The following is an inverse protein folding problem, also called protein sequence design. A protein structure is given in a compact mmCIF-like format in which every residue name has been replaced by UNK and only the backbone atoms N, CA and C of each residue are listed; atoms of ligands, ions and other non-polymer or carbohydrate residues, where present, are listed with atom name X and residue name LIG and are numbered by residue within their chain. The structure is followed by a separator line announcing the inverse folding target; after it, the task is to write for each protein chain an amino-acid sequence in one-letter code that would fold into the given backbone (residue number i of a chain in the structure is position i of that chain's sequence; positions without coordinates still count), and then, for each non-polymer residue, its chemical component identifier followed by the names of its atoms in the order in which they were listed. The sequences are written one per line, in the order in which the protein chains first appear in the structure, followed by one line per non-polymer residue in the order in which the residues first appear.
data_IF_305964720154
#
_entry.id   IF_305964720154
#
_cell.length_a   1.000
_cell.length_b   1.000
_cell.length_c   1.000
_cell.angle_alpha   90.00
_cell.angle_beta   90.00
_cell.angle_gamma   90.00
#
_symmetry.space_group_name_H-M   'P 1'
#
loop_
_entity.id
_entity.type
_entity.pdbx_description
1 polymer ?
#
# COMPACT_ATOMS: atom_id res chain seq x y z
N UNK A 1 -17.53 -24.22 -28.68
CA UNK A 1 -16.74 -23.25 -29.31
C UNK A 1 -17.02 -21.70 -28.90
N UNK A 2 -16.22 -21.02 -28.53
CA UNK A 2 -16.45 -19.60 -27.71
C UNK A 2 -15.73 -18.57 -29.06
N UNK A 3 -16.47 -17.84 -29.45
CA UNK A 3 -15.81 -17.19 -30.48
C UNK A 3 -14.95 -15.67 -29.74
N UNK A 4 -14.22 -15.76 -29.15
CA UNK A 4 -13.51 -14.65 -29.11
C UNK A 4 -13.35 -13.93 -30.13
N UNK A 5 -14.07 -12.72 -30.33
CA UNK A 5 -14.29 -11.40 -30.93
C UNK A 5 -13.48 -10.55 -30.22
N UNK A 6 -12.27 -9.87 -31.01
CA UNK A 6 -11.24 -8.89 -30.15
C UNK A 6 -12.06 -7.83 -30.25
N UNK A 7 -12.67 -7.43 -28.55
CA UNK A 7 -13.00 -6.84 -27.47
C UNK A 7 -12.22 -5.17 -27.89
N UNK A 8 -12.50 -4.46 -28.60
CA UNK A 8 -11.58 -3.23 -28.50
C UNK A 8 -11.80 -2.47 -27.25
N UNK A 9 -10.92 -2.52 -26.00
CA UNK A 9 -11.31 -1.80 -25.14
C UNK A 9 -10.64 -0.41 -25.37
N UNK A 10 -11.43 0.54 -25.64
CA UNK A 10 -11.27 1.76 -25.88
C UNK A 10 -10.51 2.89 -24.99
N UNK A 11 -9.87 2.52 -24.41
CA UNK A 11 -8.78 3.52 -23.28
C UNK A 11 -7.57 3.17 -22.90
N UNK A 12 -7.10 2.83 -21.74
CA UNK A 12 -5.83 3.15 -21.42
C UNK A 12 -5.65 2.42 -19.96
N UNK A 13 -4.56 1.48 -19.78
CA UNK A 13 -4.32 0.81 -18.34
C UNK A 13 -3.13 1.45 -18.26
N UNK A 14 -2.76 1.93 -16.81
CA UNK A 14 -1.50 2.81 -16.89
C UNK A 14 -0.95 1.69 -15.21
N UNK A 15 0.38 1.29 -15.35
CA UNK A 15 1.15 0.48 -14.11
C UNK A 15 2.06 1.47 -13.64
N UNK A 16 2.24 1.11 -12.24
CA UNK A 16 3.27 1.62 -11.29
C UNK A 16 3.82 1.25 -10.08
N UNK A 17 5.17 0.75 -10.39
CA UNK A 17 5.75 0.22 -9.04
C UNK A 17 6.65 1.34 -8.12
N UNK A 18 6.34 1.47 -6.94
CA UNK A 18 7.39 2.10 -6.23
C UNK A 18 7.24 1.38 -4.62
N UNK A 19 8.48 1.41 -4.44
CA UNK A 19 9.72 1.87 -4.88
C UNK A 19 9.74 0.46 -6.14
N UNK A 20 11.09 1.24 -7.22
CA UNK A 20 11.28 0.64 -8.22
C UNK A 20 12.53 -0.33 -8.17
N UNK A 21 13.39 -0.07 -6.62
CA UNK A 21 14.36 -0.96 -6.49
C UNK A 21 14.09 -0.97 -4.97
N UNK A 22 14.32 -2.19 -4.35
CA UNK A 22 14.16 -2.18 -2.95
C UNK A 22 14.46 -3.40 -2.42
N UNK A 23 14.74 -3.51 -1.05
CA UNK A 23 15.73 -5.27 -0.08
C UNK A 23 14.51 -6.00 -0.53
N UNK A 24 15.05 -7.42 -0.06
CA UNK A 24 14.08 -8.39 0.66
C UNK A 24 13.22 -7.68 1.97
N UNK A 25 11.86 -7.77 2.27
CA UNK A 25 11.36 -7.22 3.23
C UNK A 25 10.58 -6.17 3.33
N UNK A 26 10.91 -5.37 2.14
CA UNK A 26 10.43 -4.10 1.92
C UNK A 26 9.28 -4.02 1.31
N UNK A 27 8.34 -2.68 1.17
CA UNK A 27 7.24 -2.61 1.27
C UNK A 27 6.91 -2.21 -0.21
N UNK A 28 6.42 -3.05 -1.32
CA UNK A 28 6.24 -2.19 -2.56
C UNK A 28 4.94 -1.97 -2.73
N UNK A 29 4.85 -1.32 -3.46
CA UNK A 29 3.16 -1.05 -4.50
C UNK A 29 3.13 -1.08 -5.96
N UNK A 30 2.14 -1.97 -6.07
CA UNK A 30 1.89 -2.18 -7.50
C UNK A 30 0.54 -1.06 -7.32
N UNK A 31 0.34 -0.37 -8.52
CA UNK A 31 -0.02 0.84 -9.03
C UNK A 31 -0.81 0.34 -10.14
N UNK A 32 -1.98 -0.08 -10.37
CA UNK A 32 -2.75 0.03 -11.59
C UNK A 32 -4.28 1.11 -12.04
N UNK A 33 -3.98 2.06 -12.98
CA UNK A 33 -4.98 2.55 -12.98
C UNK A 33 -5.92 2.99 -14.61
N UNK A 34 -6.86 3.02 -14.79
CA UNK A 34 -7.59 2.50 -16.01
C UNK A 34 -8.58 4.05 -16.42
N UNK A 35 -8.29 3.95 -17.60
CA UNK A 35 -9.60 5.19 -17.87
C UNK A 35 -9.86 4.70 -19.39
N UNK A 36 -11.32 4.49 -19.63
CA UNK A 36 -11.99 4.34 -20.29
C UNK A 36 -13.15 5.00 -20.68
N UNK A 37 -13.54 4.84 -21.85
CA UNK A 37 -14.61 5.85 -22.59
C UNK A 37 -16.39 5.26 -22.16
N UNK A 38 -16.40 4.15 -21.93
CA UNK A 38 -17.44 3.36 -21.45
C UNK A 38 -17.50 2.93 -19.93
N UNK A 39 -18.53 2.61 -19.52
CA UNK A 39 -18.72 2.16 -18.64
C UNK A 39 -18.05 0.62 -18.50
N UNK A 40 -16.92 0.51 -17.66
CA UNK A 40 -15.84 -0.61 -17.63
C UNK A 40 -15.01 -0.72 -15.90
N UNK A 41 -15.31 -1.91 -15.85
CA UNK A 41 -14.43 -1.72 -14.24
C UNK A 41 -13.66 -2.72 -14.69
N UNK A 42 -12.08 -3.48 -14.25
CA UNK A 42 -11.22 -4.03 -14.02
C UNK A 42 -10.98 -4.94 -12.42
N UNK A 43 -10.60 -5.94 -12.70
CA UNK A 43 -10.34 -6.61 -11.59
C UNK A 43 -8.60 -7.54 -11.21
N UNK A 44 -7.97 -7.33 -10.67
CA UNK A 44 -6.29 -7.34 -10.76
C UNK A 44 -6.68 -8.76 -10.25
N UNK A 45 -6.04 -9.87 -11.07
CA UNK A 45 -5.62 -11.01 -10.47
C UNK A 45 -4.18 -11.24 -9.81
N UNK A 46 -4.06 -11.67 -8.65
CA UNK A 46 -2.82 -11.49 -8.08
C UNK A 46 -2.50 -12.89 -7.64
N UNK A 47 -1.46 -13.81 -8.28
CA UNK A 47 -1.36 -15.15 -7.94
C UNK A 47 -0.99 -15.29 -6.25
N UNK A 48 -0.83 -16.33 -5.90
CA UNK A 48 -0.94 -16.78 -4.94
C UNK A 48 1.21 -17.33 -5.34
N UNK A 49 2.21 -16.67 -4.69
CA UNK A 49 3.41 -16.95 -4.82
C UNK A 49 4.56 -17.39 -3.68
N UNK A 50 5.24 -17.89 -3.79
CA UNK A 50 6.33 -18.11 -2.30
C UNK A 50 7.57 -17.33 -2.03
N UNK A 51 7.74 -16.52 -3.37
CA UNK A 51 8.57 -15.60 -3.15
C UNK A 51 8.41 -13.64 -3.01
N UNK A 52 7.08 -13.93 -2.38
CA UNK A 52 6.34 -12.56 -1.50
C UNK A 52 5.22 -12.61 -1.09
N UNK A 53 5.00 -11.69 -0.10
CA UNK A 53 3.97 -12.09 0.75
C UNK A 53 3.08 -11.14 0.29
N UNK A 54 1.76 -11.47 0.30
CA UNK A 54 0.58 -10.20 -0.38
C UNK A 54 0.08 -9.53 1.01
N UNK A 55 0.15 -8.58 1.14
CA UNK A 55 -0.19 -7.08 2.39
C UNK A 55 -1.32 -7.14 2.51
N UNK A 56 -1.99 -6.48 0.88
CA UNK A 56 -3.13 -6.05 0.65
C UNK A 56 -3.56 -5.75 -0.56
N UNK A 57 -4.58 -5.87 -0.90
CA UNK A 57 -4.91 -5.74 -2.23
C UNK A 57 -6.29 -5.05 -2.32
N UNK A 58 -6.50 -3.33 -2.83
CA UNK A 58 -7.75 -2.87 -2.70
C UNK A 58 -8.05 -2.40 -4.03
N UNK A 59 -9.00 -2.14 -4.86
CA UNK A 59 -9.69 -1.74 -5.57
C UNK A 59 -10.48 -0.64 -5.41
N UNK A 60 -10.27 0.78 -6.20
CA UNK A 60 -11.33 1.74 -5.73
C UNK A 60 -12.96 1.32 -6.91
N UNK A 61 -13.70 2.06 -6.49
CA UNK A 61 -15.34 2.06 -7.15
C UNK A 61 -15.06 2.88 -8.25
N UNK A 62 -15.57 1.99 -9.23
CA UNK A 62 -15.25 3.18 -10.65
C UNK A 62 -15.74 4.37 -10.85
N UNK A 63 -15.34 5.27 -11.16
CA UNK A 63 -15.54 6.65 -10.96
C UNK A 63 -15.82 7.30 -12.21
N UNK A 64 -16.76 8.07 -12.60
CA UNK A 64 -16.95 8.90 -13.92
C UNK A 64 -16.12 10.55 -13.46
N UNK A 65 -15.30 10.91 -14.36
CA UNK A 65 -14.84 11.97 -14.17
C UNK A 65 -13.61 12.18 -15.49
N UNK A 66 -14.06 13.35 -15.82
CA UNK A 66 -13.20 14.30 -16.67
C UNK A 66 -13.84 13.89 -18.63
N UNK A 67 -15.34 12.81 -18.34
CA UNK A 67 -15.41 12.72 -19.39
C UNK A 67 -15.48 10.81 -19.81
N UNK A 68 -14.46 10.16 -18.84
CA UNK A 68 -13.81 8.61 -18.52
C UNK A 68 -14.62 8.10 -17.47
N UNK A 69 -14.61 6.98 -17.71
CA UNK A 69 -14.80 5.96 -16.50
C UNK A 69 -13.39 5.57 -15.95
N UNK A 70 -12.87 5.97 -14.75
CA UNK A 70 -11.52 5.74 -14.12
C UNK A 70 -11.76 4.70 -12.94
N UNK A 71 -11.01 3.93 -12.60
CA UNK A 71 -10.63 3.03 -11.39
C UNK A 71 -9.21 2.92 -11.32
N UNK A 72 -8.66 2.52 -10.08
CA UNK A 72 -7.42 2.25 -9.46
C UNK A 72 -6.96 0.93 -8.53
N UNK A 73 -6.50 0.61 -9.00
CA UNK A 73 -6.33 -0.54 -8.00
C UNK A 73 -4.74 -0.34 -7.41
N UNK A 74 -4.40 -1.10 -6.25
CA UNK A 74 -3.34 -1.00 -5.16
C UNK A 74 -3.12 -2.09 -5.01
N UNK A 75 -2.12 -2.82 -5.06
CA UNK A 75 -1.56 -4.19 -4.40
C UNK A 75 -0.58 -4.03 -3.29
N UNK A 76 -0.22 -3.96 -2.15
CA UNK A 76 1.27 -3.85 -1.39
C UNK A 76 1.82 -5.28 -1.07
N UNK A 77 3.14 -5.71 -1.08
CA UNK A 77 3.61 -6.90 -1.22
C UNK A 77 4.85 -6.50 -0.78
N UNK A 78 5.29 -7.69 -0.22
CA UNK A 78 6.83 -7.58 0.51
C UNK A 78 7.83 -8.95 -0.65
N UNK A 79 8.78 -8.68 -1.22
CA UNK A 79 9.71 -9.54 -1.61
C UNK A 79 10.30 -10.81 -0.72
N UNK A 80 10.64 -12.08 -1.08
CA UNK A 80 10.97 -12.27 0.05
C UNK A 80 12.76 -12.70 -0.38
N UNK A 81 13.06 -12.59 -1.66
CA UNK A 81 14.64 -13.00 -2.39
C UNK A 81 15.13 -11.95 -2.85
N UNK A 82 15.84 -11.48 -3.12
CA UNK A 82 17.08 -10.99 -3.74
C UNK A 82 16.76 -11.49 -4.81
N UNK A 83 16.88 -10.67 -6.46
CA UNK A 83 16.94 -11.15 -8.01
C UNK A 83 15.78 -9.83 -8.52
N UNK A 84 16.04 -10.36 -9.90
CA UNK A 84 14.72 -9.59 -10.70
C UNK A 84 13.70 -10.41 -10.63
N UNK A 85 12.68 -9.50 -9.89
CA UNK A 85 10.83 -10.04 -10.03
C UNK A 85 10.13 -9.60 -10.53
N UNK A 86 9.34 -10.46 -11.86
CA UNK A 86 8.95 -10.28 -13.08
C UNK A 86 7.25 -10.89 -12.26
N UNK A 87 6.25 -9.83 -13.05
CA UNK A 87 4.96 -10.08 -12.83
C UNK A 87 4.22 -10.79 -13.59
N UNK A 88 4.83 -11.19 -14.67
CA UNK A 88 4.08 -11.96 -16.21
C UNK A 88 2.60 -12.93 -15.51
N UNK A 89 2.37 -13.42 -14.70
CA UNK A 89 1.17 -13.76 -13.98
C UNK A 89 0.53 -13.13 -13.48
N UNK A 90 0.28 -11.89 -13.46
CA UNK A 90 -0.61 -10.83 -12.71
C UNK A 90 -0.95 -10.11 -13.95
N UNK A 91 -2.56 -10.81 -13.94
CA UNK A 91 -3.57 -10.04 -15.42
C UNK A 91 -4.58 -9.23 -14.91
N UNK A 92 -5.42 -8.64 -15.56
CA UNK A 92 -6.40 -7.71 -15.33
C UNK A 92 -7.27 -8.06 -15.70
N UNK A 93 -8.91 -8.67 -15.66
CA UNK A 93 -10.30 -9.09 -15.46
C UNK A 93 -10.66 -7.33 -16.28
N UNK A 94 -10.76 -7.26 -17.38
CA UNK A 94 -11.67 -6.32 -17.60
C UNK A 94 -13.03 -6.55 -18.35
N UNK A 95 -14.13 -6.11 -17.42
CA UNK A 95 -15.62 -6.38 -17.75
C UNK A 95 -16.31 -5.21 -18.43
N UNK A 96 -16.93 -5.21 -19.24
CA UNK A 96 -17.31 -4.11 -20.12
C UNK A 96 -19.25 -4.55 -20.54
N UNK A 97 -19.50 -3.35 -21.04
CA UNK A 97 -20.94 -4.16 -21.66
C UNK A 97 -21.08 -5.06 -22.84
N UNK A 98 -19.58 -4.88 -23.55
CA UNK A 98 -19.34 -5.93 -24.77
C UNK A 98 -19.11 -7.55 -24.49
N UNK A 99 -18.32 -7.34 -23.17
CA UNK A 99 -17.78 -8.40 -22.20
C UNK A 99 -16.94 -8.72 -21.78
N UNK A 100 -16.19 -9.26 -21.82
CA UNK A 100 -15.46 -9.80 -20.36
C UNK A 100 -13.66 -9.99 -21.24
N UNK A 101 -13.00 -9.53 -20.83
CA UNK A 101 -11.34 -10.12 -21.71
C UNK A 101 -10.48 -10.20 -19.99
N UNK A 102 -9.64 -10.75 -20.62
CA UNK A 102 -8.59 -10.84 -19.85
C UNK A 102 -7.31 -10.06 -20.28
N UNK A 103 -6.74 -9.48 -19.59
CA UNK A 103 -5.53 -8.15 -20.27
C UNK A 103 -4.20 -9.09 -19.31
N UNK A 104 -3.00 -9.28 -20.14
CA UNK A 104 -1.64 -8.73 -19.81
C UNK A 104 -1.17 -7.34 -19.71
N UNK A 105 -0.66 -7.57 -18.26
CA UNK A 105 -0.39 -5.97 -17.75
C UNK A 105 1.39 -6.32 -18.26
N UNK A 106 1.80 -5.31 -19.17
CA UNK A 106 2.61 -4.40 -18.85
C UNK A 106 3.35 -3.92 -17.94
N UNK A 107 3.94 -4.78 -16.56
CA UNK A 107 4.39 -3.72 -15.29
C UNK A 107 5.75 -4.47 -15.59
N UNK A 108 6.68 -3.10 -15.15
CA UNK A 108 8.24 -3.12 -15.41
C UNK A 108 8.40 -3.80 -14.44
N UNK A 109 9.89 -4.76 -14.65
CA UNK A 109 10.38 -5.76 -13.44
C UNK A 109 10.66 -4.80 -12.40
N UNK A 110 10.63 -5.44 -11.60
CA UNK A 110 11.05 -5.07 -9.84
C UNK A 110 12.25 -5.33 -9.43
N UNK A 111 13.56 -4.87 -9.43
CA UNK A 111 14.78 -5.04 -8.89
C UNK A 111 15.42 -4.90 -7.41
N UNK A 112 15.26 -6.26 -7.00
CA UNK A 112 15.37 -7.06 -5.77
C UNK A 112 16.91 -7.07 -4.93
N UNK A 113 17.65 -5.92 -4.46
CA UNK A 113 18.92 -5.81 -4.27
C UNK A 113 19.08 -7.00 -3.12
N UNK A 114 20.48 -7.87 -3.10
CA UNK A 114 20.14 -8.39 -1.58
C UNK A 114 21.01 -7.40 -0.86
N UNK A 115 20.94 -8.07 0.38
CA UNK A 115 21.35 -7.23 1.69
C UNK A 115 23.48 -7.02 1.46
N UNK A 116 23.36 -6.14 1.82
CA UNK A 116 25.05 -6.16 1.43
C UNK A 116 25.14 -6.82 3.23
N UNK A 117 26.13 -7.68 2.76
CA UNK A 117 26.91 -8.52 3.80
C UNK A 117 27.77 -7.27 4.65
N UNK A 118 27.38 -7.03 5.33
CA UNK A 118 28.24 -6.36 6.61
C UNK A 118 29.61 -7.66 7.07
N UNK A 119 30.24 -7.14 7.72
CA UNK A 119 31.37 -7.71 8.60
C UNK A 119 30.30 -8.22 9.65
N UNK A 120 29.46 -9.66 10.01
CA UNK A 120 29.04 -10.01 10.98
C UNK A 120 29.98 -10.12 12.39
N UNK A 121 29.52 -8.82 12.62
CA UNK A 121 30.44 -8.47 14.69
C UNK A 121 29.89 -9.49 15.78
N UNK A 122 30.19 -9.98 15.44
CA UNK A 122 29.91 -11.54 16.93
C UNK A 122 29.70 -10.60 18.38
N UNK A 123 29.99 -9.20 18.14
CA UNK A 123 29.92 -7.89 19.10
C UNK A 123 28.71 -7.58 18.91
N UNK A 124 27.29 -7.90 19.75
CA UNK A 124 26.28 -7.35 19.91
C UNK A 124 26.03 -5.88 19.80
N UNK A 125 25.83 -5.30 19.16
CA UNK A 125 25.41 -3.77 18.86
C UNK A 125 24.44 -3.52 20.22
N UNK A 126 24.82 -2.94 21.44
CA UNK A 126 24.84 -2.69 22.45
C UNK A 126 23.44 -1.75 22.17
N UNK A 127 22.45 -2.29 23.12
CA UNK A 127 20.72 -1.67 22.56
C UNK A 127 20.75 -0.17 23.39
N UNK A 128 20.74 0.86 22.22
CA UNK A 128 20.81 2.57 22.95
C UNK A 128 20.13 2.51 23.97
N UNK A 129 20.18 2.85 24.86
CA UNK A 129 19.43 2.59 26.15
C UNK A 129 18.40 4.11 25.63
N UNK A 130 17.43 3.49 25.00
CA UNK A 130 16.21 4.68 25.40
C UNK A 130 16.28 4.90 26.44
N UNK A 131 16.93 6.02 26.96
CA UNK A 131 16.62 6.68 28.01
C UNK A 131 15.25 6.95 28.82
N UNK A 132 14.38 5.84 29.55
CA UNK A 132 13.46 6.13 29.94
C UNK A 132 13.46 7.34 30.44
N UNK A 133 12.60 8.59 30.05
CA UNK A 133 12.01 10.17 30.80
C UNK A 133 11.30 9.24 31.31
N UNK A 134 11.41 8.05 32.97
CA UNK A 134 11.13 8.71 33.94
C UNK A 134 9.96 9.93 33.95
N UNK A 135 8.78 10.05 33.86
CA UNK A 135 7.86 11.30 34.05
C UNK A 135 8.13 11.08 35.53
N UNK A 136 8.57 11.90 36.17
CA UNK A 136 8.65 12.44 37.52
C UNK A 136 7.96 13.71 37.76
N UNK A 137 6.24 12.64 37.95
CA UNK A 137 5.46 13.84 38.36
C UNK A 137 5.94 14.33 39.67
N UNK A 138 6.92 15.75 39.74
CA UNK A 138 7.00 16.73 40.79
C UNK A 138 5.58 17.40 40.46
N UNK A 139 5.04 16.89 40.63
CA UNK A 139 3.36 17.47 41.01
C UNK A 139 3.54 18.52 41.64
N UNK A 140 3.67 19.88 41.10
CA UNK A 140 4.11 21.03 41.89
C UNK A 140 2.70 21.06 42.67
N UNK A 141 2.87 21.30 44.02
CA UNK A 141 1.70 20.71 44.97
C UNK A 141 1.14 22.36 44.87
N UNK A 142 1.51 23.91 43.98
CA UNK A 142 1.09 24.83 43.62
C UNK A 142 -0.61 24.15 42.70
N UNK A 143 -0.63 23.44 41.99
CA UNK A 143 -1.38 23.55 41.04
C UNK A 143 -2.95 22.71 41.62
N UNK A 144 -2.54 22.48 42.70
CA UNK A 144 -3.46 21.85 43.99
C UNK A 144 -4.40 22.78 44.50
N UNK A 145 -3.59 24.30 45.02
CA UNK A 145 -3.80 25.61 45.37
C UNK A 145 -4.88 26.15 44.28
N UNK A 146 -4.66 26.18 42.64
CA UNK A 146 -5.52 26.36 41.95
C UNK A 146 -6.60 25.66 41.56
N UNK A 147 -6.43 24.49 41.66
CA UNK A 147 -8.23 23.85 42.08
C UNK A 147 -9.17 23.88 43.08
N UNK A 148 -8.41 23.98 44.53
CA UNK A 148 -9.07 24.24 44.94
C UNK A 148 -9.89 25.86 44.96
N UNK A 149 -9.10 26.65 44.80
CA UNK A 149 -9.67 27.99 44.57
C UNK A 149 -10.22 27.82 43.51
N UNK A 150 -10.92 27.07 42.42
CA UNK A 150 -11.58 27.47 41.45
C UNK A 150 -13.02 26.94 42.17
N UNK A 151 -12.79 25.71 42.36
CA UNK A 151 -14.35 24.62 43.32
C UNK A 151 -14.70 25.68 44.29
N UNK A 152 -14.08 26.51 45.29
CA UNK A 152 -14.52 27.41 45.72
C UNK A 152 -15.28 28.51 45.28
N UNK A 153 -14.58 28.61 43.93
CA UNK A 153 -15.57 30.20 43.75
C UNK A 153 -16.60 29.95 42.76
N UNK A 154 -16.38 28.77 42.58
CA UNK A 154 -17.87 27.98 41.46
C UNK A 154 -18.79 27.36 42.82
N UNK A 155 -18.57 27.48 43.90
CA UNK A 155 -19.76 27.08 44.86
C UNK A 155 -20.01 28.07 45.67
N UNK A 156 -19.46 29.25 45.72
CA UNK A 156 -20.30 30.53 46.11
C UNK A 156 -21.15 31.59 45.36
N UNK A 157 -21.17 31.36 43.79
CA UNK A 157 -22.14 31.70 43.08
C UNK A 157 -23.35 30.67 42.66
N UNK A 158 -23.55 29.46 43.44
CA UNK A 158 -24.79 29.01 42.74
C UNK A 158 -25.83 28.75 44.23
#
# INVERSE_FOLDING_TARGET
MIVLWPLRVWGDIAVSLSPRQCQPGDVVELRVQSSFESYTSFELVIPDREDWVLLTHEADPVRYTEGAYRQEARVLFQPLQAGEFDFSDVEAVVRSSEGTQVLDLAIPPLEVQPYVTGEDSDDPLALAEIGYQEWSATGSWWLWTIVVLVTLSVGLFG
#
